data_IF_862036607266
#
_entry.id   IF_862036607266
#
_cell.length_a   1.000
_cell.length_b   1.000
_cell.length_c   1.000
_cell.angle_alpha   90.00
_cell.angle_beta   90.00
_cell.angle_gamma   90.00
#
_symmetry.space_group_name_H-M   'P 1'
#
loop_
_entity.id
_entity.type
_entity.pdbx_description
1 polymer ?
#
# COMPACT_ATOMS: atom_id res chain seq x y z
N UNK A 1 -7.96 -19.46 -14.74
CA UNK A 1 -8.36 -18.22 -14.77
C UNK A 1 -6.61 -17.92 -13.98
N UNK A 2 -6.07 -16.27 -15.18
CA UNK A 2 -4.94 -16.13 -14.81
C UNK A 2 -5.32 -14.57 -14.12
N UNK A 3 -4.78 -13.83 -13.43
CA UNK A 3 -4.85 -12.55 -13.03
C UNK A 3 -3.04 -11.90 -12.57
N UNK A 4 -3.27 -10.69 -13.38
CA UNK A 4 -2.67 -10.11 -12.78
C UNK A 4 -2.77 -8.61 -11.93
N UNK A 5 -1.67 -8.31 -11.16
CA UNK A 5 -2.27 -7.56 -10.08
C UNK A 5 -1.07 -6.51 -10.35
N UNK A 6 -1.36 -5.28 -10.08
CA UNK A 6 0.09 -4.26 -10.03
C UNK A 6 -0.42 -2.97 -8.49
N UNK A 7 0.32 -2.83 -8.20
CA UNK A 7 0.18 -1.91 -6.98
C UNK A 7 1.47 -1.29 -6.75
N UNK A 8 2.51 -0.67 -6.19
CA UNK A 8 3.27 -0.44 -5.11
C UNK A 8 3.92 1.50 -5.03
N UNK A 9 5.03 1.54 -4.28
CA UNK A 9 5.36 2.93 -4.46
C UNK A 9 5.66 3.05 -2.60
N UNK A 10 4.34 2.67 -2.32
CA UNK A 10 4.08 2.67 -0.76
C UNK A 10 3.06 1.77 -0.33
N UNK A 11 3.08 1.24 1.15
CA UNK A 11 2.51 0.76 1.91
C UNK A 11 0.90 0.09 1.25
N UNK A 12 0.19 1.74 1.22
CA UNK A 12 -0.62 1.76 1.01
C UNK A 12 -1.11 1.39 -0.22
N UNK A 13 -0.65 1.13 -1.04
CA UNK A 13 -1.03 0.45 -2.55
C UNK A 13 -0.70 -1.01 -2.06
N UNK A 14 0.50 -1.91 -1.88
CA UNK A 14 0.88 -2.90 -1.61
C UNK A 14 -0.22 -3.76 -1.01
N UNK A 15 -0.05 -3.59 0.23
CA UNK A 15 -1.33 -4.29 1.25
C UNK A 15 -2.56 -4.77 0.63
N UNK A 16 -3.22 -3.49 0.36
CA UNK A 16 -4.32 -3.68 -0.27
C UNK A 16 -4.52 -4.70 -1.47
N UNK A 17 -3.42 -4.45 -2.66
CA UNK A 17 -3.45 -5.70 -3.55
C UNK A 17 -2.89 -6.66 -2.98
N UNK A 18 -2.20 -7.26 -2.27
CA UNK A 18 -2.04 -8.46 -1.25
C UNK A 18 -2.96 -9.32 -0.52
N UNK A 19 -3.67 -8.14 -0.13
CA UNK A 19 -5.26 -8.35 0.75
C UNK A 19 -6.11 -9.43 -0.70
N UNK A 20 -6.06 -8.75 -1.70
CA UNK A 20 -7.16 -9.14 -2.65
C UNK A 20 -6.57 -10.15 -3.35
N UNK A 21 -5.07 -10.40 -3.49
CA UNK A 21 -4.42 -11.79 -4.27
C UNK A 21 -4.81 -12.98 -3.46
N UNK A 22 -4.51 -12.73 -2.13
CA UNK A 22 -4.60 -13.70 -0.95
C UNK A 22 -6.05 -13.94 -0.95
N UNK A 23 -7.21 -13.36 -0.84
CA UNK A 23 -8.73 -13.73 -0.84
C UNK A 23 -8.88 -14.66 -2.12
N UNK A 24 -8.52 -14.11 -3.07
CA UNK A 24 -8.69 -14.79 -4.47
C UNK A 24 -8.17 -16.19 -4.42
N UNK A 25 -6.49 -16.19 -3.70
CA UNK A 25 -6.05 -17.84 -3.63
C UNK A 25 -7.10 -18.47 -2.70
N UNK A 26 -7.14 -17.85 -2.16
CA UNK A 26 -8.38 -18.91 -1.08
C UNK A 26 -9.36 -19.41 -1.38
N UNK A 27 -9.98 -18.71 -2.15
CA UNK A 27 -11.36 -18.93 -2.92
C UNK A 27 -11.53 -19.92 -4.07
N UNK A 28 -10.47 -19.05 -4.84
CA UNK A 28 -10.02 -19.94 -5.86
C UNK A 28 -8.29 -20.63 -5.88
N UNK A 29 -8.35 -21.63 -5.37
CA UNK A 29 -6.98 -22.27 -5.22
C UNK A 29 -6.09 -22.33 -6.28
N UNK A 30 -6.64 -22.81 -7.60
CA UNK A 30 -5.94 -22.97 -8.84
C UNK A 30 -6.16 -21.61 -9.45
N UNK A 31 -6.19 -20.80 -9.15
CA UNK A 31 -5.79 -19.21 -9.82
C UNK A 31 -4.15 -19.30 -9.81
N UNK A 32 -3.97 -18.80 -10.98
CA UNK A 32 -2.53 -18.40 -11.50
C UNK A 32 -2.16 -16.42 -11.08
N UNK A 33 -1.59 -16.04 -10.27
CA UNK A 33 -1.78 -14.81 -9.72
C UNK A 33 -0.04 -14.33 -10.28
N UNK A 34 0.19 -13.42 -10.83
CA UNK A 34 1.42 -12.37 -11.08
C UNK A 34 1.45 -11.20 -10.60
N UNK A 35 1.74 -11.12 -9.85
CA UNK A 35 2.44 -9.28 -9.66
C UNK A 35 3.18 -9.02 -10.12
N UNK A 36 2.71 -7.37 -10.63
CA UNK A 36 3.87 -7.01 -11.55
C UNK A 36 4.36 -5.45 -10.68
N UNK A 37 5.16 -5.13 -10.25
CA UNK A 37 5.92 -3.85 -9.08
C UNK A 37 7.38 -3.62 -9.77
N UNK A 38 8.09 -2.99 -9.40
CA UNK A 38 8.95 -2.25 -9.71
C UNK A 38 10.35 -2.92 -8.95
N UNK A 39 11.58 -2.57 -9.55
CA UNK A 39 12.76 -3.81 -9.12
C UNK A 39 13.01 -3.51 -7.30
N UNK A 40 13.34 -1.55 -7.45
CA UNK A 40 13.60 -0.82 -6.92
C UNK A 40 12.41 -0.63 -5.06
N UNK A 41 11.15 -1.00 -5.61
CA UNK A 41 10.07 -0.51 -4.69
C UNK A 41 9.89 -1.30 -3.71
N UNK A 42 9.17 -1.25 -2.80
CA UNK A 42 8.77 -2.26 -1.29
C UNK A 42 8.29 -3.62 -1.58
N UNK A 43 7.59 -3.06 -3.04
CA UNK A 43 6.40 -4.56 -3.29
C UNK A 43 7.82 -5.67 -3.63
N UNK A 44 8.89 -5.12 -4.48
CA UNK A 44 10.06 -6.18 -4.65
C UNK A 44 10.66 -7.35 -3.51
N UNK A 45 10.37 -6.81 -2.38
CA UNK A 45 10.65 -7.79 -1.41
C UNK A 45 9.28 -8.35 -0.58
N UNK A 46 8.44 -7.40 -0.35
CA UNK A 46 6.79 -7.68 0.34
C UNK A 46 5.83 -8.78 -0.61
N UNK A 47 5.75 -8.53 -1.48
CA UNK A 47 4.91 -9.80 -2.73
C UNK A 47 5.75 -11.15 -2.35
N UNK A 48 6.95 -11.43 -3.07
CA UNK A 48 7.28 -12.89 -2.28
C UNK A 48 7.32 -13.32 -1.37
N UNK A 49 7.73 -12.41 -0.44
CA UNK A 49 7.46 -12.95 1.03
C UNK A 49 6.32 -12.85 1.59
N UNK A 50 5.52 -12.85 0.35
CA UNK A 50 3.67 -12.83 0.66
C UNK A 50 3.24 -14.63 0.14
N UNK A 51 4.35 -15.06 -1.04
CA UNK A 51 4.11 -16.01 -1.63
C UNK A 51 3.66 -16.44 -3.04
N UNK A 52 3.81 -14.84 -3.55
CA UNK A 52 3.25 -14.21 -4.96
C UNK A 52 4.46 -13.86 -6.18
N UNK A 53 3.93 -14.49 -7.31
CA UNK A 53 4.58 -14.67 -8.35
C UNK A 53 4.86 -13.09 -8.49
N UNK A 54 6.51 -12.79 -9.23
CA UNK A 54 6.64 -11.21 -9.02
C UNK A 54 7.30 -11.17 -10.70
N UNK A 55 6.69 -9.72 -11.12
CA UNK A 55 7.63 -9.42 -12.01
C UNK A 55 8.19 -8.02 -12.19
N UNK A 56 9.16 -7.78 -13.05
CA UNK A 56 9.43 -5.85 -12.72
C UNK A 56 9.30 -5.24 -13.91
N UNK A 57 8.89 -4.12 -13.97
CA UNK A 57 8.89 -3.65 -14.92
C UNK A 57 9.71 -2.05 -14.67
N UNK A 58 10.49 -1.27 -15.66
CA UNK A 58 11.43 -0.16 -15.30
C UNK A 58 10.55 1.22 -15.25
N UNK A 59 9.80 1.94 -13.88
CA UNK A 59 9.88 2.67 -14.03
C UNK A 59 9.66 3.62 -12.25
N UNK A 60 9.78 4.38 -12.72
CA UNK A 60 9.86 5.75 -11.22
C UNK A 60 8.80 6.41 -10.98
N UNK A 61 8.83 6.56 -9.74
CA UNK A 61 7.49 7.62 -8.99
C UNK A 61 7.70 8.81 -10.16
N UNK A 62 7.21 10.12 -9.98
CA UNK A 62 7.37 11.36 -10.78
C UNK A 62 7.81 12.06 -9.52
N UNK A 63 8.80 12.53 -9.44
CA UNK A 63 9.47 13.35 -8.18
C UNK A 63 8.70 14.57 -8.52
N UNK A 64 7.79 15.84 -7.56
CA UNK A 64 7.44 16.67 -7.78
C UNK A 64 8.45 17.58 -7.45
N UNK A 65 9.05 17.55 -6.51
CA UNK A 65 10.73 18.33 -6.07
C UNK A 65 11.15 18.68 -6.99
N UNK A 66 11.61 17.88 -7.95
CA UNK A 66 12.63 18.90 -8.99
C UNK A 66 11.82 18.16 -10.64
N UNK A 67 11.94 19.29 -11.58
CA UNK A 67 12.04 19.92 -12.86
C UNK A 67 12.64 18.80 -13.95
N UNK A 68 13.61 18.59 -13.28
CA UNK A 68 14.65 17.14 -14.32
C UNK A 68 14.53 15.75 -13.70
N UNK A 69 13.88 15.70 -12.82
CA UNK A 69 13.41 14.21 -12.43
C UNK A 69 11.89 13.88 -13.15
N UNK A 70 11.37 14.80 -12.72
CA UNK A 70 9.92 15.06 -12.89
C UNK A 70 10.19 14.60 -14.80
N UNK A 71 11.16 15.27 -15.31
CA UNK A 71 11.08 14.94 -16.83
C UNK A 71 11.34 13.99 -17.54
N UNK A 72 12.85 13.29 -16.67
CA UNK A 72 13.38 11.99 -16.73
C UNK A 72 12.79 10.77 -16.38
N UNK A 73 11.41 10.89 -15.46
CA UNK A 73 9.98 9.76 -14.70
C UNK A 73 9.02 10.50 -16.57
N UNK A 74 8.74 11.16 -17.25
CA UNK A 74 8.13 11.05 -18.47
C UNK A 74 9.05 10.97 -19.78
N UNK A 75 10.21 10.50 -19.70
CA UNK A 75 10.89 10.18 -20.86
C UNK A 75 10.83 8.89 -20.82
N UNK A 76 10.13 8.15 -19.41
CA UNK A 76 10.77 6.45 -18.98
C UNK A 76 8.72 5.74 -19.30
N UNK A 77 8.00 6.86 -19.26
CA UNK A 77 7.02 5.92 -19.51
C UNK A 77 6.08 5.42 -20.37
N UNK A 78 6.57 5.68 -21.82
CA UNK A 78 6.68 4.62 -23.31
C UNK A 78 7.08 3.51 -22.77
N UNK A 79 8.65 3.58 -22.11
CA UNK A 79 9.28 2.34 -22.56
C UNK A 79 8.14 1.18 -21.38
N UNK A 80 7.85 1.97 -20.34
CA UNK A 80 6.89 1.13 -19.14
C UNK A 80 5.78 0.42 -19.63
N UNK A 81 5.32 1.52 -20.48
CA UNK A 81 4.13 1.00 -21.11
C UNK A 81 4.38 -0.34 -22.15
N UNK A 82 5.58 -0.39 -22.67
CA UNK A 82 5.49 -1.42 -23.91
C UNK A 82 6.00 -2.55 -22.88
N UNK A 83 6.78 -2.17 -21.90
CA UNK A 83 7.13 -3.51 -20.70
C UNK A 83 5.74 -4.26 -20.21
N UNK A 84 4.63 -2.79 -19.84
CA UNK A 84 3.51 -3.61 -19.04
C UNK A 84 2.89 -4.44 -20.32
N UNK A 85 2.55 -3.98 -21.48
CA UNK A 85 2.10 -4.25 -22.28
C UNK A 85 2.72 -6.12 -22.91
N UNK A 86 3.63 -6.01 -22.57
CA UNK A 86 4.66 -7.50 -23.23
C UNK A 86 4.21 -8.14 -22.03
N UNK A 87 4.22 -7.87 -20.72
CA UNK A 87 3.58 -8.58 -19.80
C UNK A 87 2.27 -9.39 -19.76
N UNK A 88 1.66 -8.39 -19.93
CA UNK A 88 0.31 -8.77 -20.01
C UNK A 88 -0.46 -9.46 -21.32
N UNK A 89 0.49 -9.32 -22.47
CA UNK A 89 0.46 -10.34 -23.93
C UNK A 89 0.76 -11.42 -23.29
N UNK A 90 2.03 -11.33 -23.38
CA UNK A 90 2.78 -12.94 -22.78
C UNK A 90 1.88 -13.77 -21.87
N UNK A 91 2.00 -13.24 -20.55
CA UNK A 91 0.87 -13.76 -19.30
C UNK A 91 -0.78 -14.54 -20.15
N UNK A 92 -1.34 -13.31 -20.46
CA UNK A 92 -2.54 -13.44 -21.00
C UNK A 92 -3.84 -13.67 -19.98
N UNK A 93 -3.92 -12.23 -19.04
CA UNK A 93 -4.50 -12.86 -17.89
C UNK A 93 -6.08 -12.85 -18.33
N UNK A 94 -7.25 -13.25 -17.59
CA UNK A 94 -8.26 -13.26 -17.74
C UNK A 94 -8.61 -11.44 -17.05
N UNK A 95 -7.81 -11.56 -15.92
CA UNK A 95 -7.87 -9.81 -15.28
C UNK A 95 -7.15 -9.58 -14.93
N UNK A 96 -6.74 -8.17 -14.54
CA UNK A 96 -6.09 -7.18 -14.64
C UNK A 96 -5.90 -6.15 -13.44
N UNK A 97 -5.90 -6.37 -12.02
CA UNK A 97 -6.52 -5.44 -11.09
C UNK A 97 -4.90 -4.71 -10.69
N UNK A 98 -5.36 -2.86 -10.82
CA UNK A 98 -4.69 -2.07 -10.08
C UNK A 98 -4.75 -1.54 -9.07
N UNK A 99 -3.81 -1.37 -8.18
CA UNK A 99 -4.33 -0.73 -6.76
C UNK A 99 -3.66 0.40 -6.69
N UNK A 100 -3.33 1.42 -7.60
CA UNK A 100 -2.93 2.27 -7.29
C UNK A 100 -0.95 2.63 -7.09
N UNK A 101 -0.60 3.96 -6.99
CA UNK A 101 0.67 3.95 -7.34
C UNK A 101 1.40 4.22 -9.11
N UNK A 102 2.47 4.51 -9.27
CA UNK A 102 3.16 4.74 -10.36
C UNK A 102 3.10 3.61 -11.12
N UNK A 103 3.33 2.38 -10.31
CA UNK A 103 3.94 1.14 -11.44
C UNK A 103 2.33 0.55 -12.03
N UNK A 104 1.25 0.42 -11.39
CA UNK A 104 0.29 0.39 -11.97
C UNK A 104 -0.77 0.83 -13.11
N UNK A 105 0.40 2.01 -13.15
CA UNK A 105 -0.38 3.02 -14.51
C UNK A 105 -0.36 2.28 -15.79
N UNK A 106 1.04 2.18 -16.03
CA UNK A 106 1.20 1.65 -17.36
C UNK A 106 0.61 0.21 -17.74
N UNK A 107 0.62 -0.74 -16.59
CA UNK A 107 0.26 -2.15 -16.74
C UNK A 107 -1.02 -2.23 -16.97
N UNK A 108 -2.03 -1.52 -16.19
CA UNK A 108 -3.67 -1.29 -16.50
C UNK A 108 -4.08 -0.81 -17.65
N UNK A 109 -2.99 0.27 -17.88
CA UNK A 109 -3.25 0.81 -19.27
C UNK A 109 -2.91 0.27 -20.57
N UNK A 110 -1.88 -0.82 -20.67
CA UNK A 110 -1.46 -1.94 -21.60
C UNK A 110 -2.74 -2.63 -21.55
N UNK A 111 -3.19 -3.24 -19.83
CA UNK A 111 -4.79 -4.17 -20.22
C UNK A 111 -5.44 -3.68 -20.44
N UNK A 112 -6.25 -2.56 -20.73
CA UNK A 112 -7.08 -1.07 -21.59
C UNK A 112 -7.13 -1.43 -23.21
N UNK A 113 -6.03 -2.14 -23.46
CA UNK A 113 -6.01 -2.20 -25.19
C UNK A 113 -5.84 -3.89 -25.66
N UNK A 114 -6.29 -4.53 -24.30
CA UNK A 114 -5.71 -6.26 -24.41
C UNK A 114 -7.50 -6.71 -24.08
N UNK A 115 -7.72 -8.31 -24.43
CA UNK A 115 -8.73 -8.83 -24.10
C UNK A 115 -8.84 -9.21 -22.68
N UNK A 116 -8.91 -8.46 -22.16
CA UNK A 116 -8.79 -9.26 -20.51
C UNK A 116 -9.68 -7.80 -19.66
N UNK A 117 -10.43 -8.22 -18.44
CA UNK A 117 -11.21 -7.18 -17.86
C UNK A 117 -10.45 -6.38 -16.91
N UNK A 118 -10.50 -5.48 -16.65
CA UNK A 118 -9.67 -4.39 -16.01
C UNK A 118 -10.45 -3.99 -14.70
N UNK A 119 -10.01 -3.55 -14.02
CA UNK A 119 -10.67 -3.18 -12.21
C UNK A 119 -9.36 -2.28 -12.15
N UNK A 120 -9.67 -1.37 -11.11
CA UNK A 120 -8.34 -0.64 -10.76
C UNK A 120 -9.59 -0.57 -8.66
N UNK A 121 -8.51 -0.23 -7.79
CA UNK A 121 -9.13 0.01 -6.59
C UNK A 121 -8.47 1.23 -5.72
N UNK A 122 -9.30 2.24 -5.59
CA UNK A 122 -8.86 3.56 -5.06
C UNK A 122 -8.69 3.51 -3.43
N UNK A 123 -7.81 3.58 -2.84
CA UNK A 123 -7.80 3.43 -0.99
C UNK A 123 -8.13 4.83 -0.09
N UNK A 124 -8.12 6.23 -1.31
CA UNK A 124 -8.35 7.15 -0.51
C UNK A 124 -9.68 8.15 -0.98
N UNK A 125 -9.44 8.64 -0.28
CA UNK A 125 -11.03 9.78 -0.29
C UNK A 125 -10.54 10.86 -1.66
N UNK A 126 -9.30 10.92 -1.94
CA UNK A 126 -9.10 12.22 -3.10
C UNK A 126 -8.18 10.67 -3.99
N UNK A 127 -8.86 10.57 -5.14
CA UNK A 127 -8.08 9.79 -5.76
C UNK A 127 -6.46 10.00 -6.23
N UNK A 128 -5.77 8.90 -6.28
CA UNK A 128 -4.55 9.19 -7.08
C UNK A 128 -4.35 9.40 -8.48
N UNK A 129 -3.60 10.01 -9.48
CA UNK A 129 -3.75 10.29 -10.28
C UNK A 129 -3.27 9.58 -11.44
N UNK A 130 -2.67 8.31 -10.87
CA UNK A 130 -3.00 6.72 -11.61
C UNK A 130 -4.32 6.65 -11.79
N UNK A 131 -4.73 6.45 -11.15
CA UNK A 131 -6.08 5.78 -10.60
C UNK A 131 -7.06 6.99 -11.63
N UNK A 132 -6.91 8.26 -11.38
CA UNK A 132 -7.61 9.35 -12.20
C UNK A 132 -7.71 9.19 -13.18
N UNK A 133 -6.63 8.73 -14.00
CA UNK A 133 -6.66 8.70 -15.65
C UNK A 133 -6.96 7.21 -15.66
N UNK A 134 -6.92 6.09 -15.45
CA UNK A 134 -7.41 4.89 -15.54
C UNK A 134 -8.48 4.72 -15.60
N UNK A 135 -9.56 5.44 -14.68
CA UNK A 135 -11.26 5.13 -14.50
C UNK A 135 -11.67 5.49 -15.80
N UNK A 136 -11.29 5.85 -16.71
CA UNK A 136 -12.45 6.24 -18.20
C UNK A 136 -12.10 5.46 -18.53
N UNK A 137 -11.29 3.98 -18.80
CA UNK A 137 -10.72 3.28 -19.58
C UNK A 137 -11.35 1.86 -18.84
N UNK A 138 -11.35 1.99 -17.66
CA UNK A 138 -10.76 0.21 -17.06
C UNK A 138 -12.80 0.01 -17.09
N UNK A 139 -12.89 -1.94 -16.86
CA UNK A 139 -14.61 -2.00 -16.83
C UNK A 139 -14.89 -1.78 -15.23
N UNK A 140 -13.85 -1.50 -14.63
CA UNK A 140 -14.63 -1.30 -12.73
C UNK A 140 -13.43 -0.58 -11.72
N UNK A 141 -14.10 0.25 -11.18
CA UNK A 141 -13.75 1.08 -10.22
C UNK A 141 -14.05 0.56 -9.07
N UNK A 142 -13.32 -0.02 -8.28
CA UNK A 142 -13.49 -0.35 -6.52
C UNK A 142 -13.25 0.78 -5.36
N UNK A 143 -14.29 1.88 -4.87
CA UNK A 143 -13.55 2.34 -4.26
C UNK A 143 -13.83 2.00 -2.49
N UNK A 144 -12.79 2.83 -1.68
CA UNK A 144 -12.87 2.75 -0.27
C UNK A 144 -13.72 3.57 0.03
N UNK A 145 -13.85 4.64 -0.32
CA UNK A 145 -14.87 5.82 0.24
C UNK A 145 -15.74 6.43 -1.07
N UNK A 146 -16.83 7.04 -0.88
CA UNK A 146 -17.64 7.36 -1.59
C UNK A 146 -17.27 8.48 -1.83
N UNK A 147 -16.76 9.47 -0.94
CA UNK A 147 -16.37 10.87 -1.57
C UNK A 147 -15.44 10.81 -3.28
N UNK A 148 -14.61 9.33 -3.40
CA UNK A 148 -13.69 9.49 -4.46
C UNK A 148 -14.71 9.50 -5.92
N UNK A 149 -15.53 8.90 -5.48
CA UNK A 149 -16.74 9.01 -6.81
C UNK A 149 -17.08 10.51 -7.21
N UNK A 150 -16.67 11.46 -6.59
CA UNK A 150 -16.86 13.20 -7.25
C UNK A 150 -15.78 13.10 -7.93
N UNK A 151 -14.50 12.30 -7.79
CA UNK A 151 -13.28 12.72 -8.79
C UNK A 151 -12.98 11.89 -9.78
N UNK A 152 -14.34 10.89 -9.89
CA UNK A 152 -13.42 9.96 -10.66
C UNK A 152 -14.82 10.14 -12.31
N UNK A 153 -14.30 9.51 -13.31
CA UNK A 153 -15.46 9.14 -13.96
C UNK A 153 -15.10 8.16 -14.80
N UNK A 154 -15.90 6.96 -14.77
CA UNK A 154 -15.52 5.61 -14.80
C UNK A 154 -17.28 4.77 -15.27
N UNK A 155 -17.06 4.26 -16.02
CA UNK A 155 -18.64 2.98 -16.70
C UNK A 155 -18.62 2.24 -15.30
N UNK A 156 -18.28 1.73 -14.56
CA UNK A 156 -19.23 1.10 -13.37
C UNK A 156 -17.93 1.58 -12.14
N UNK A 157 -19.02 2.14 -10.80
CA UNK A 157 -18.06 2.49 -9.70
C UNK A 157 -19.17 1.50 -9.01
N UNK A 158 -18.13 0.54 -7.83
CA UNK A 158 -18.68 -0.02 -6.73
C UNK A 158 -17.56 0.57 -5.28
N UNK A 159 -18.46 0.63 -4.55
CA UNK A 159 -17.65 0.61 -2.86
C UNK A 159 -17.95 -0.41 -2.66
N UNK A 160 -16.41 -1.20 -2.37
CA UNK A 160 -16.08 -2.09 -1.66
C UNK A 160 -15.46 -1.89 -0.38
N UNK A 161 -15.07 -1.21 -0.09
CA UNK A 161 -14.02 -0.86 1.28
C UNK A 161 -12.32 -1.00 1.23
N UNK A 162 -11.92 -0.74 2.14
CA UNK A 162 -10.58 -1.12 1.81
C UNK A 162 -10.48 -2.76 2.33
N UNK A 163 -9.67 -3.42 1.48
CA UNK A 163 -8.91 -4.86 1.42
C UNK A 163 -7.77 -4.37 2.66
N UNK A 164 -8.24 -5.67 3.38
CA UNK A 164 -7.60 -6.07 4.64
C UNK A 164 -7.02 -7.48 4.57
N UNK A 165 -5.93 -7.44 5.13
CA UNK A 165 -4.80 -9.32 5.18
C UNK A 165 -5.94 -9.71 6.29
N UNK A 166 -6.39 -10.93 6.20
CA UNK A 166 -7.07 -11.96 7.24
C UNK A 166 -6.45 -12.14 8.39
N UNK A 167 -4.83 -11.93 8.04
CA UNK A 167 -4.10 -12.02 9.35
C UNK A 167 -4.19 -11.18 10.30
N UNK A 168 -4.23 -9.56 9.73
CA UNK A 168 -4.75 -8.61 11.00
C UNK A 168 -5.90 -8.92 11.51
N UNK A 169 -7.12 -9.76 10.74
CA UNK A 169 -8.29 -9.57 11.77
C UNK A 169 -8.42 -10.79 12.31
N UNK A 170 -7.11 -11.27 12.51
CA UNK A 170 -7.26 -13.23 13.63
C UNK A 170 -7.00 -12.99 14.62
N UNK A 171 -6.00 -11.86 14.67
CA UNK A 171 -5.09 -11.55 15.53
C UNK A 171 -5.60 -11.78 17.40
N UNK A 172 -5.16 -12.55 18.18
CA UNK A 172 -5.36 -12.48 19.80
C UNK A 172 -4.82 -11.52 20.28
N UNK A 173 -5.29 -10.52 20.95
CA UNK A 173 -4.85 -9.80 21.43
C UNK A 173 -4.33 -9.69 22.83
N UNK A 174 -5.01 -10.57 23.07
CA UNK A 174 -3.97 -11.38 24.36
C UNK A 174 -2.64 -11.97 24.14
N UNK A 175 -2.26 -12.84 23.17
CA UNK A 175 -1.06 -13.15 23.05
C UNK A 175 -0.43 -12.38 22.03
N UNK A 176 -0.55 -11.27 21.35
CA UNK A 176 0.18 -10.42 20.85
C UNK A 176 0.35 -9.61 21.80
N UNK A 177 -0.42 -9.01 23.06
CA UNK A 177 0.55 -8.45 24.22
C UNK A 177 1.52 -9.60 24.91
N UNK A 178 1.31 -10.74 25.47
CA UNK A 178 2.11 -11.23 25.96
C UNK A 178 3.73 -11.30 24.64
N UNK A 179 3.68 -11.50 23.41
CA UNK A 179 4.85 -11.37 22.64
C UNK A 179 5.43 -9.77 22.43
N UNK A 180 4.46 -9.02 22.57
CA UNK A 180 5.33 -7.88 22.87
C UNK A 180 5.72 -7.53 24.27
N UNK A 181 6.39 -8.09 25.42
CA UNK A 181 6.09 -8.09 26.52
C UNK A 181 5.01 -7.33 27.26
N UNK A 182 4.05 -7.02 27.08
CA UNK A 182 2.80 -5.38 27.34
C UNK A 182 2.19 -6.90 28.64
N UNK A 183 1.68 -5.31 29.66
CA UNK A 183 1.31 -6.08 30.98
C UNK A 183 -0.54 -6.28 29.96
N UNK A 184 -1.42 -7.49 30.42
CA UNK A 184 -2.39 -7.52 29.95
C UNK A 184 -3.74 -6.63 31.19
N UNK A 185 -3.17 -6.50 31.99
CA UNK A 185 -4.04 -5.19 32.70
C UNK A 185 -4.19 -3.63 32.36
N UNK A 186 -2.88 -3.66 32.48
CA UNK A 186 -2.54 -1.64 31.38
C UNK A 186 -3.40 -1.61 30.27
N UNK A 187 -3.83 -0.15 30.39
CA UNK A 187 -4.33 0.14 29.27
C UNK A 187 -2.99 0.23 28.33
N UNK A 188 -3.24 -0.23 27.24
CA UNK A 188 -2.48 -0.02 26.03
C UNK A 188 -2.22 0.71 25.14
N UNK A 189 -1.77 2.18 24.83
CA UNK A 189 -1.87 3.14 23.41
C UNK A 189 -1.26 2.38 22.81
N UNK A 190 -1.59 2.53 21.03
CA UNK A 190 -1.17 2.04 20.16
C UNK A 190 -0.49 3.07 19.08
N UNK A 191 0.69 4.04 19.40
CA UNK A 191 0.45 5.08 18.50
C UNK A 191 1.43 5.21 17.01
N UNK A 192 0.58 5.03 15.94
CA UNK A 192 1.65 4.90 14.49
C UNK A 192 0.97 6.03 13.57
N UNK A 193 2.22 6.56 12.44
CA UNK A 193 1.89 7.36 11.37
C UNK A 193 2.64 6.78 10.25
N UNK A 194 1.72 5.58 9.67
CA UNK A 194 1.87 4.26 8.97
C UNK A 194 3.70 4.07 8.51
N UNK A 195 4.12 3.52 7.61
CA UNK A 195 4.86 2.62 7.12
C UNK A 195 6.67 3.33 6.89
N UNK A 196 6.34 4.92 6.91
CA UNK A 196 7.25 5.90 7.41
C UNK A 196 7.58 7.12 8.53
N UNK A 197 6.22 6.54 9.64
CA UNK A 197 6.08 7.30 10.10
C UNK A 197 5.22 8.48 10.35
N UNK A 198 5.23 10.17 10.85
CA UNK A 198 4.65 11.32 10.67
C UNK A 198 4.94 11.85 11.67
N UNK A 199 5.69 13.03 11.07
CA UNK A 199 6.40 13.72 12.16
C UNK A 199 5.37 14.34 13.08
N UNK A 200 4.37 14.77 12.26
CA UNK A 200 2.82 15.85 13.11
C UNK A 200 2.32 14.64 14.65
N UNK A 201 2.58 13.38 14.38
CA UNK A 201 2.23 12.51 15.34
C UNK A 201 3.57 12.63 16.32
N UNK A 202 4.69 12.40 15.59
CA UNK A 202 5.66 12.07 16.40
C UNK A 202 5.79 13.46 17.47
N UNK A 203 5.56 14.68 16.95
CA UNK A 203 5.47 16.06 17.99
C UNK A 203 4.73 16.22 18.83
N UNK A 204 3.58 15.72 18.31
CA UNK A 204 2.24 15.70 19.30
C UNK A 204 2.26 14.52 20.54
N UNK A 205 3.01 13.74 20.16
CA UNK A 205 3.25 12.35 21.48
C UNK A 205 4.56 12.80 22.57
N UNK A 206 5.65 13.36 21.48
CA UNK A 206 7.03 14.01 22.84
C UNK A 206 5.92 15.13 23.43
N UNK A 207 5.29 16.14 22.61
CA UNK A 207 4.66 17.34 23.72
C UNK A 207 3.71 16.66 24.93
N UNK A 208 2.55 15.22 24.18
CA UNK A 208 2.27 15.08 25.42
C UNK A 208 2.98 14.04 26.56
N UNK A 209 4.50 13.25 25.80
CA UNK A 209 4.68 12.63 27.06
C UNK A 209 4.86 13.54 28.47
N UNK A 210 4.99 14.40 28.56
CA UNK A 210 4.79 14.73 30.27
C UNK A 210 3.97 14.32 31.11
N UNK A 211 2.57 14.03 30.17
CA UNK A 211 1.14 14.31 31.29
C UNK A 211 1.33 12.49 31.07
N UNK A 212 1.34 11.75 29.85
CA UNK A 212 1.23 10.47 29.78
C UNK A 212 1.69 9.69 30.76
N UNK A 213 3.69 10.18 31.11
CA UNK A 213 4.16 10.07 31.79
C UNK A 213 3.25 9.13 33.57
N UNK A 214 2.79 9.94 34.06
CA UNK A 214 2.34 10.11 34.64
C UNK A 214 1.09 9.49 35.07
N UNK A 215 0.64 8.68 33.95
CA UNK A 215 -0.91 7.89 34.01
C UNK A 215 -0.24 6.05 33.83
N UNK A 216 -0.98 5.48 34.84
CA UNK A 216 -0.82 3.83 34.67
C UNK A 216 -1.12 3.61 33.26
N UNK A 217 -0.38 3.65 32.21
CA UNK A 217 -0.46 3.16 30.80
C UNK A 217 0.71 2.78 30.44
N UNK A 218 1.01 1.81 29.44
CA UNK A 218 1.79 1.25 28.59
C UNK A 218 1.58 1.89 27.12
N UNK A 219 2.71 2.17 26.42
CA UNK A 219 2.70 3.15 24.91
C UNK A 219 3.36 2.15 23.78
N UNK A 220 2.87 1.63 22.93
CA UNK A 220 3.56 1.13 21.73
C UNK A 220 3.55 2.15 20.49
N UNK A 221 4.90 2.63 20.35
CA UNK A 221 4.81 3.88 19.51
C UNK A 221 5.76 3.48 18.54
N UNK A 222 5.15 3.67 16.96
CA UNK A 222 6.21 3.08 15.88
C UNK A 222 6.51 4.34 15.34
N UNK A 223 7.31 4.91 15.33
CA UNK A 223 8.28 6.42 15.44
C UNK A 223 8.29 6.73 13.36
N UNK A 224 8.72 5.29 12.87
CA UNK A 224 9.35 5.45 11.75
C UNK A 224 10.46 5.47 11.41
N UNK A 225 11.05 4.27 10.56
CA UNK A 225 12.88 4.88 10.74
C UNK A 225 13.43 5.66 10.71
N UNK A 226 12.96 7.28 10.29
CA UNK A 226 13.35 8.62 9.76
C UNK A 226 13.61 9.39 11.38
N UNK A 227 12.20 8.94 12.06
CA UNK A 227 12.07 9.72 13.41
C UNK A 227 12.15 9.33 14.79
N UNK A 228 13.18 8.07 14.96
CA UNK A 228 12.93 6.71 16.01
C UNK A 228 14.64 7.33 16.71
N UNK A 229 15.63 7.94 15.89
CA UNK A 229 16.85 8.19 16.64
C UNK A 229 16.08 10.15 17.01
N UNK A 230 15.48 10.77 16.78
CA UNK A 230 15.75 12.26 16.98
C UNK A 230 14.74 12.23 17.87
N UNK A 231 13.46 11.33 17.95
CA UNK A 231 12.67 10.98 19.31
C UNK A 231 13.28 10.10 20.58
N UNK A 232 13.94 9.47 20.23
CA UNK A 232 14.65 8.87 21.13
C UNK A 232 15.89 9.51 22.19
N UNK A 233 16.59 10.77 21.29
CA UNK A 233 17.48 11.69 22.14
C UNK A 233 16.79 12.61 22.41
N UNK A 234 15.58 12.78 22.18
CA UNK A 234 14.59 13.95 22.93
C UNK A 234 14.08 13.72 23.79
N UNK A 235 14.15 11.93 24.09
CA UNK A 235 12.81 11.35 25.10
C UNK A 235 14.22 10.64 26.51
N UNK A 236 15.55 10.36 25.93
CA UNK A 236 16.74 10.09 26.45
C UNK A 236 16.71 10.27 28.44
N UNK A 237 16.44 11.29 28.45
CA UNK A 237 16.38 11.76 29.92
C UNK A 237 15.54 11.79 30.75
N UNK A 238 13.98 11.59 29.95
CA UNK A 238 12.75 11.71 30.32
C UNK A 238 11.76 10.56 30.42
N UNK A 239 12.17 9.01 29.98
CA UNK A 239 11.47 7.85 30.10
C UNK A 239 12.30 6.90 29.59
N UNK A 240 11.80 6.29 30.13
CA UNK A 240 12.59 4.47 30.55
C UNK A 240 12.11 3.94 28.70
N UNK A 241 12.79 3.83 27.60
CA UNK A 241 12.52 3.57 26.52
C UNK A 241 13.36 2.15 26.20
N UNK A 242 11.98 1.04 26.00
CA UNK A 242 12.45 0.01 25.34
C UNK A 242 12.01 -0.40 23.89
N UNK A 243 13.62 -0.59 22.85
CA UNK A 243 13.33 -1.03 21.69
C UNK A 243 12.87 -2.33 21.80
N UNK A 244 12.02 -2.46 20.87
CA UNK A 244 11.68 -3.67 20.58
C UNK A 244 11.66 -4.19 18.82
#
# INVERSE_FOLDING_TARGET
MKIIISGGGTGGHIYPAIAIAQEIKDRLPQVQILYVGTREGMESKIVPQAGFDFKTIDITGINRSSLIKATRSLTRMPRSFFQGWEVVRNYRPDIVIGTGGYVSFPVVLAATFLDCKTYIHEQNALPGLANRNLARRVDCVMLTFPEAQKHLSAKVIKLTGLPVRQDILNVDAGEARKKLGLKEDKFTLLVFGGSRGAMSINQAMVDAMPRLQNEDIQIIWLTGENGYEEIKDSLADKVNLHKM
#
